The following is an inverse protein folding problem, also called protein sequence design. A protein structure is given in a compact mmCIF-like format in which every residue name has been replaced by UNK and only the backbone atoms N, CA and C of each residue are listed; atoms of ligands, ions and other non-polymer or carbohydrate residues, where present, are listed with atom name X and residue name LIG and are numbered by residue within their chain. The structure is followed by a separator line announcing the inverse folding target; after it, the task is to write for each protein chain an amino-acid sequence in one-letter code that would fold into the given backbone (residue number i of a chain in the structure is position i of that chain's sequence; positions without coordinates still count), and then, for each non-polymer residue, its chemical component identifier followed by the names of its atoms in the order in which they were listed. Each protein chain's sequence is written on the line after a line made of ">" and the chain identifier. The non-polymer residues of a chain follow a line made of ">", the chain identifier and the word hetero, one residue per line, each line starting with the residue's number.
data_IF_201817444843
#
_entry.id   IF_201817444843
#
_cell.length_a   1.000
_cell.length_b   1.000
_cell.length_c   1.000
_cell.angle_alpha   90.00
_cell.angle_beta   90.00
_cell.angle_gamma   90.00
#
_symmetry.space_group_name_H-M   'P 1'
#
loop_
_entity.id
_entity.type
_entity.pdbx_description
1 polymer ?
#
# COMPACT_ATOMS: atom_id res chain seq x y z
N UNK A 1 13.67 -16.38 14.52
CA UNK A 1 13.04 -15.18 13.44
C UNK A 1 14.02 -14.34 12.82
N UNK A 2 13.84 -13.87 11.23
CA UNK A 2 14.97 -13.28 10.77
C UNK A 2 14.46 -11.96 10.54
N UNK A 3 15.05 -10.76 10.68
CA UNK A 3 14.79 -9.48 10.23
C UNK A 3 14.85 -9.11 8.97
N UNK A 4 14.39 -8.80 8.31
CA UNK A 4 14.53 -8.17 7.18
C UNK A 4 14.60 -6.90 6.90
N UNK A 5 15.17 -6.12 6.12
CA UNK A 5 15.21 -4.99 5.95
C UNK A 5 14.42 -4.55 4.52
N UNK A 6 13.26 -4.04 4.61
CA UNK A 6 12.54 -3.47 3.47
C UNK A 6 12.72 -2.61 2.91
N UNK A 7 12.93 -2.95 0.96
CA UNK A 7 12.97 -1.27 0.24
C UNK A 7 11.76 -1.24 -0.25
N UNK A 8 11.60 -0.04 0.20
CA UNK A 8 10.72 1.20 -0.45
C UNK A 8 9.84 0.37 -1.77
N UNK A 9 8.52 0.52 -2.00
CA UNK A 9 8.16 0.19 -3.63
C UNK A 9 8.22 1.00 -4.51
N UNK A 10 8.14 0.77 -5.67
CA UNK A 10 8.94 1.62 -6.90
C UNK A 10 7.51 2.00 -7.41
N UNK A 11 7.82 3.14 -8.63
CA UNK A 11 6.46 3.82 -9.01
C UNK A 11 5.75 2.74 -9.13
N UNK A 12 6.49 1.91 -10.32
CA UNK A 12 5.99 0.87 -11.51
C UNK A 12 5.22 0.04 -10.44
N UNK A 13 5.71 -0.36 -9.41
CA UNK A 13 5.18 -1.04 -8.31
C UNK A 13 3.61 -0.86 -7.53
N UNK A 14 4.25 0.61 -7.27
CA UNK A 14 2.64 1.43 -6.69
C UNK A 14 1.37 1.36 -7.55
N UNK A 15 1.50 1.63 -8.79
CA UNK A 15 0.58 1.80 -10.32
C UNK A 15 0.30 1.01 -10.74
N UNK A 16 0.51 -0.62 -9.66
CA UNK A 16 0.12 -1.84 -10.62
C UNK A 16 -1.54 -2.06 -9.66
N UNK A 17 -2.00 -1.52 -8.49
CA UNK A 17 -3.16 -1.15 -8.31
C UNK A 17 -3.52 -0.10 -8.06
N UNK A 18 -3.11 1.15 -7.70
CA UNK A 18 -2.93 2.41 -7.83
C UNK A 18 -3.54 3.31 -9.36
N UNK A 19 -3.68 4.13 -9.41
CA UNK A 19 -4.10 5.18 -10.44
C UNK A 19 -2.69 5.99 -10.69
N UNK A 20 -2.08 5.91 -11.72
CA UNK A 20 -1.29 7.03 -12.06
C UNK A 20 -1.42 8.27 -11.46
N UNK A 21 -2.61 9.11 -11.51
CA UNK A 21 -3.20 9.95 -11.54
C UNK A 21 -2.65 10.01 -9.35
N UNK A 22 -3.57 9.31 -8.56
CA UNK A 22 -3.71 9.72 -7.58
C UNK A 22 -1.95 9.20 -6.67
N UNK A 23 -0.91 8.44 -7.61
CA UNK A 23 0.55 8.51 -6.71
C UNK A 23 0.98 9.49 -7.13
N UNK A 24 0.60 10.44 -8.61
CA UNK A 24 0.94 11.30 -9.02
C UNK A 24 0.78 12.88 -7.86
N UNK A 25 -0.50 12.77 -7.88
CA UNK A 25 -0.95 13.73 -7.01
C UNK A 25 -0.41 13.78 -5.56
N UNK A 26 -0.36 12.46 -4.91
CA UNK A 26 0.63 12.57 -3.77
C UNK A 26 1.93 12.97 -3.78
N UNK A 27 2.40 12.62 -5.06
CA UNK A 27 4.09 13.06 -5.27
C UNK A 27 4.12 14.39 -5.03
N UNK A 28 3.14 15.12 -5.84
CA UNK A 28 3.30 16.71 -5.95
C UNK A 28 2.49 16.85 -4.83
N UNK A 29 2.28 16.86 -4.03
CA UNK A 29 1.00 16.78 -3.16
C UNK A 29 1.22 18.60 -2.39
N UNK A 30 2.22 18.97 -2.32
CA UNK A 30 2.95 20.42 -1.85
C UNK A 30 1.84 21.41 -3.24
N UNK A 31 2.17 21.02 -4.23
CA UNK A 31 1.59 21.78 -5.23
C UNK A 31 0.14 22.02 -5.38
N UNK A 32 -0.99 20.62 -4.93
CA UNK A 32 -1.96 20.38 -5.29
C UNK A 32 -2.75 21.17 -4.60
N UNK A 33 -4.05 21.58 -5.13
CA UNK A 33 -5.12 22.54 -4.65
C UNK A 33 -5.78 21.63 -3.13
N UNK A 34 -6.21 22.39 -2.80
CA UNK A 34 -7.14 21.81 -1.34
C UNK A 34 -8.30 20.60 -1.80
N UNK A 35 -8.88 21.80 -2.89
CA UNK A 35 -10.18 20.65 -3.88
C UNK A 35 -9.90 19.34 -4.21
N UNK A 36 -8.96 19.38 -4.99
CA UNK A 36 -8.49 18.31 -5.61
C UNK A 36 -7.87 17.35 -4.41
N UNK A 37 -7.14 17.29 -3.70
CA UNK A 37 -6.90 16.70 -2.50
C UNK A 37 -8.10 15.99 -1.58
N UNK A 38 -8.84 17.07 -1.61
CA UNK A 38 -10.57 16.37 -1.09
C UNK A 38 -10.81 15.18 -2.06
N UNK A 39 -10.79 15.52 -3.50
CA UNK A 39 -11.45 14.48 -4.18
C UNK A 39 -10.55 13.17 -4.19
N UNK A 40 -9.54 13.24 -3.62
CA UNK A 40 -8.38 11.93 -3.49
C UNK A 40 -8.29 11.24 -2.24
N UNK A 41 -9.16 11.85 -1.24
CA UNK A 41 -9.73 11.52 0.13
C UNK A 41 -8.45 11.89 1.49
N UNK A 42 -7.32 12.77 0.78
CA UNK A 42 -6.52 13.57 1.61
C UNK A 42 -6.96 14.61 2.39
N UNK A 43 -8.25 14.52 3.24
CA UNK A 43 -8.74 15.32 4.05
C UNK A 43 -9.43 14.41 5.44
N UNK A 44 -9.32 14.86 6.06
CA UNK A 44 -10.10 14.62 7.16
C UNK A 44 -9.30 13.63 7.96
N UNK A 45 -10.20 12.29 8.29
CA UNK A 45 -9.23 11.06 8.75
C UNK A 45 -7.88 10.68 7.89
N UNK A 46 -7.76 11.01 6.46
CA UNK A 46 -6.52 11.01 6.03
C UNK A 46 -6.09 12.18 5.76
N UNK A 47 -5.08 12.79 6.85
CA UNK A 47 -4.30 14.41 7.27
C UNK A 47 -3.49 14.47 6.03
N UNK A 48 -2.66 15.54 5.31
CA UNK A 48 -1.44 15.02 4.78
C UNK A 48 -0.52 14.65 5.49
N UNK A 49 0.68 14.50 5.09
CA UNK A 49 1.93 13.87 6.15
C UNK A 49 3.39 14.51 5.77
N UNK A 50 3.98 14.99 6.55
CA UNK A 50 5.31 15.07 5.77
C UNK A 50 5.75 14.13 4.96
N UNK A 51 6.25 14.19 3.45
CA UNK A 51 7.04 13.04 2.46
C UNK A 51 5.73 11.57 2.49
N UNK A 52 4.72 11.91 2.32
CA UNK A 52 3.83 11.25 1.70
C UNK A 52 4.15 10.09 1.19
N UNK A 53 4.63 10.60 -0.15
CA UNK A 53 5.09 9.71 -1.24
C UNK A 53 6.47 8.69 -0.60
N UNK A 54 7.47 8.71 -0.10
CA UNK A 54 8.11 8.35 0.95
C UNK A 54 7.65 7.24 1.70
N UNK A 55 6.78 7.73 2.74
CA UNK A 55 5.87 7.08 3.90
C UNK A 55 5.06 6.15 2.81
N UNK A 56 3.99 6.22 1.89
CA UNK A 56 3.35 5.06 1.39
C UNK A 56 4.25 3.78 0.56
N UNK A 57 5.44 4.73 -0.02
CA UNK A 57 6.61 3.50 -0.72
C UNK A 57 6.91 2.74 0.26
N UNK A 58 6.89 2.75 1.86
CA UNK A 58 7.84 2.39 2.84
C UNK A 58 7.02 1.27 3.53
N UNK A 59 5.45 1.54 3.33
CA UNK A 59 4.46 0.48 3.58
C UNK A 59 4.13 -0.30 2.71
N UNK A 60 3.96 0.00 1.50
CA UNK A 60 3.80 -0.71 0.16
C UNK A 60 4.82 -1.59 0.46
N UNK A 61 6.40 -1.18 0.11
CA UNK A 61 7.50 -2.05 -0.19
C UNK A 61 7.71 -2.72 1.08
N UNK A 62 7.54 -3.14 2.29
CA UNK A 62 7.57 -3.49 3.23
C UNK A 62 6.59 -4.72 3.47
N UNK A 63 5.15 -4.45 2.87
CA UNK A 63 4.92 -6.14 2.42
C UNK A 63 5.21 -6.76 0.76
N UNK A 64 5.47 -5.68 -0.02
CA UNK A 64 6.06 -6.63 -1.44
C UNK A 64 7.17 -7.49 -1.14
N UNK A 65 7.93 -6.46 -0.14
CA UNK A 65 9.05 -7.22 0.27
C UNK A 65 9.20 -8.35 1.18
N UNK A 66 8.15 -8.99 1.82
CA UNK A 66 7.42 -10.21 2.53
C UNK A 66 6.60 -11.05 1.48
N UNK A 67 6.45 -10.79 0.86
CA UNK A 67 5.63 -11.01 -0.91
C UNK A 67 6.59 -12.19 -1.15
N UNK A 68 7.68 -10.94 -1.91
CA UNK A 68 8.88 -11.63 -2.91
C UNK A 68 9.87 -12.49 -2.18
N UNK A 69 9.69 -12.89 -0.65
CA UNK A 69 10.52 -13.25 -0.11
C UNK A 69 9.51 -14.95 -0.01
N UNK A 70 8.32 -14.62 0.47
CA UNK A 70 7.57 -16.22 0.35
C UNK A 70 7.78 -16.96 -1.63
N UNK A 71 7.58 -15.93 -2.29
CA UNK A 71 7.70 -16.33 -3.78
C UNK A 71 9.17 -16.97 -4.20
N UNK A 72 10.09 -16.37 -3.83
CA UNK A 72 11.80 -16.78 -3.55
C UNK A 72 11.89 -18.18 -3.19
N UNK A 73 10.67 -18.77 -2.02
CA UNK A 73 11.16 -19.76 -0.91
C UNK A 73 11.80 -19.23 0.31
N UNK A 74 12.37 -18.26 0.27
CA UNK A 74 13.34 -17.62 0.88
C UNK A 74 12.59 -18.26 2.85
N UNK A 75 11.73 -17.28 2.59
CA UNK A 75 10.77 -17.27 3.92
C UNK A 75 9.46 -18.16 3.92
N UNK A 76 9.15 -19.48 4.83
CA UNK A 76 8.03 -20.34 4.87
C UNK A 76 6.24 -19.26 5.50
N UNK A 77 6.89 -17.93 6.20
CA UNK A 77 6.06 -17.03 7.07
C UNK A 77 6.73 -15.98 6.92
N UNK A 78 5.76 -15.02 6.82
CA UNK A 78 6.55 -13.44 6.29
C UNK A 78 5.74 -12.40 7.23
N UNK A 79 5.89 -11.52 8.37
CA UNK A 79 4.98 -10.71 9.62
C UNK A 79 5.45 -9.50 9.00
N UNK A 80 4.76 -8.53 8.69
CA UNK A 80 5.05 -7.08 8.53
C UNK A 80 3.74 -6.24 9.61
N UNK A 81 3.79 -6.11 10.83
CA UNK A 81 3.43 -5.04 11.62
C UNK A 81 2.88 -3.52 11.07
N UNK A 82 3.75 -3.30 9.75
CA UNK A 82 3.13 -1.56 9.66
C UNK A 82 2.59 -1.69 8.13
N UNK A 83 2.05 -2.55 7.59
CA UNK A 83 1.19 -2.99 6.70
C UNK A 83 -0.27 -2.98 7.05
N UNK A 84 -0.95 -3.52 5.93
CA UNK A 84 -2.55 -4.32 6.30
C UNK A 84 -3.76 -2.74 5.98
N UNK A 85 -3.04 -1.86 5.59
CA UNK A 85 -4.00 -0.56 4.66
C UNK A 85 -4.96 -0.90 4.21
N UNK A 86 -5.77 -1.42 4.63
CA UNK A 86 -6.66 -2.63 3.77
C UNK A 86 -8.46 -1.25 3.29
N UNK A 87 -8.33 0.18 3.97
CA UNK A 87 -9.37 0.55 3.07
C UNK A 87 -8.88 1.89 1.98
N UNK A 88 -7.94 1.70 1.42
CA UNK A 88 -7.26 2.40 0.06
C UNK A 88 -7.59 2.20 -0.89
N UNK A 89 -8.76 3.04 -1.94
CA UNK A 89 -9.04 2.40 -2.69
C UNK A 89 -7.76 2.58 -3.85
N UNK A 90 -8.35 2.21 -5.20
CA UNK A 90 -7.49 2.83 -6.37
C UNK A 90 -7.33 4.34 -6.65
N UNK A 91 -7.94 4.94 -6.30
CA UNK A 91 -8.13 6.79 -6.38
C UNK A 91 -8.43 7.11 -5.68
N UNK A 92 -8.14 6.88 -4.63
CA UNK A 92 -8.16 7.77 -3.06
C UNK A 92 -8.31 6.89 -1.74
N UNK A 93 -7.82 7.89 -0.64
CA UNK A 93 -7.56 7.29 0.58
C UNK A 93 -8.48 7.50 1.62
N UNK A 94 -8.72 6.54 2.55
CA UNK A 94 -9.80 5.98 3.32
C UNK A 94 -9.51 5.52 4.46
N UNK A 95 -10.20 6.30 5.39
CA UNK A 95 -9.54 5.20 6.76
C UNK A 95 -8.17 4.90 7.14
N UNK A 96 -7.50 6.39 7.27
CA UNK A 96 -6.23 6.01 8.03
C UNK A 96 -5.58 5.52 6.84
N UNK A 97 -5.88 5.18 5.46
CA UNK A 97 -5.19 4.04 4.60
C UNK A 97 -4.87 4.76 3.24
N UNK A 98 -4.10 5.31 3.01
CA UNK A 98 -2.87 5.86 1.76
C UNK A 98 -2.88 5.09 0.88
N UNK A 99 -2.44 3.54 1.06
CA UNK A 99 -1.77 2.57 -0.14
C UNK A 99 -2.25 1.34 0.52
N UNK A 100 -2.81 0.50 -0.66
CA UNK A 100 -3.19 -0.56 -0.16
C UNK A 100 -2.31 -1.47 -0.55
N UNK A 101 -1.52 -1.57 0.48
CA UNK A 101 -0.34 -2.55 0.50
C UNK A 101 -0.61 -4.47 0.64
N UNK A 102 -2.11 -4.69 1.25
CA UNK A 102 -2.63 -5.82 0.91
C UNK A 102 -2.88 -6.13 -0.47
N UNK A 103 -3.21 -4.93 -1.39
CA UNK A 103 -3.90 -5.62 -2.73
C UNK A 103 -2.67 -5.61 -3.79
N UNK A 104 -1.40 -4.66 -3.74
CA UNK A 104 -0.35 -5.04 -4.17
C UNK A 104 0.34 -6.16 -3.79
N UNK A 105 0.65 -6.63 -2.46
CA UNK A 105 1.25 -8.06 -2.19
C UNK A 105 -0.06 -8.83 -2.83
N UNK A 106 -0.76 -9.36 -2.52
CA UNK A 106 -1.68 -9.92 -3.40
C UNK A 106 -1.41 -10.38 -4.91
N UNK A 107 -0.90 -9.26 -5.74
CA UNK A 107 -0.73 -8.85 -7.11
C UNK A 107 0.33 -9.33 -7.55
N UNK A 108 1.11 -9.31 -6.32
CA UNK A 108 2.63 -9.72 -6.33
C UNK A 108 2.49 -11.53 -6.36
N UNK A 109 2.14 -11.81 -5.32
CA UNK A 109 1.60 -13.28 -5.04
C UNK A 109 1.04 -13.74 -5.87
N UNK A 110 0.08 -13.34 -6.76
CA UNK A 110 -0.31 -14.42 -8.08
C UNK A 110 0.12 -13.93 -8.97
N UNK A 111 1.86 -13.73 -8.90
CA UNK A 111 2.91 -14.39 -10.31
C UNK A 111 3.00 -15.38 -9.70
N UNK A 112 3.00 -16.39 -8.45
CA UNK A 112 3.07 -17.51 -8.84
C UNK A 112 2.07 -18.54 -7.67
N UNK A 113 1.03 -17.60 -7.34
CA UNK A 113 0.38 -18.75 -6.92
C UNK A 113 -1.30 -18.78 -7.26
N UNK A 114 -1.98 -19.54 -8.04
CA UNK A 114 -3.20 -19.30 -8.79
C UNK A 114 -4.51 -19.07 -7.59
N UNK A 115 -4.43 -19.28 -6.15
CA UNK A 115 -5.57 -18.80 -5.15
C UNK A 115 -4.54 -18.35 -4.57
N UNK A 116 -5.34 -17.39 -3.78
CA UNK A 116 -4.66 -16.46 -2.62
C UNK A 116 -5.89 -16.52 -1.70
N UNK A 117 -6.29 -16.60 -0.82
CA UNK A 117 -7.17 -16.37 0.40
C UNK A 117 -6.39 -15.20 1.12
N UNK A 118 -7.36 -14.51 1.38
CA UNK A 118 -7.30 -12.76 2.23
C UNK A 118 -8.37 -13.48 3.32
N UNK A 119 -8.28 -13.22 4.79
CA UNK A 119 -8.44 -12.71 5.69
C UNK A 119 -8.34 -12.05 6.64
N UNK A 120 -9.43 -11.45 6.69
CA UNK A 120 -9.72 -9.95 7.01
C UNK A 120 -10.03 -9.72 8.84
N UNK A 121 -9.04 -9.85 9.79
CA UNK A 121 -9.92 -10.01 11.31
C UNK A 121 -10.03 -8.48 11.91
N UNK A 122 -9.77 -7.75 10.52
CA UNK A 122 -10.03 -6.54 12.17
C UNK A 122 -11.52 -5.82 12.22
N UNK A 123 -11.64 -4.68 13.13
CA UNK A 123 -13.11 -4.79 13.02
C UNK A 123 -13.90 -3.92 12.29
N UNK A 124 -13.22 -3.40 11.48
CA UNK A 124 -13.76 -2.72 10.02
C UNK A 124 -13.60 -4.11 8.62
N UNK A 125 -14.36 -3.40 8.08
CA UNK A 125 -15.14 -4.26 7.18
C UNK A 125 -13.66 -4.02 5.75
N UNK A 126 -12.57 -4.50 5.29
CA UNK A 126 -11.98 -4.23 4.12
C UNK A 126 -12.33 -4.15 2.82
N UNK A 127 -12.85 -3.20 2.99
CA UNK A 127 -13.64 -2.71 1.33
C UNK A 127 -13.35 -2.82 0.10
#
# INVERSE_FOLDING_TARGET
>A
MTVTRSTPATYEELVEFHSTLYIESIRDIKTQKEEDLEEIGLTGDCPILDDMYSFISHVAGSSLTAAKGLISGKYQFAINWCGGWHHSQRDMAEGFCYVNDIVLSILQLSKKFDRILYIDLDVHHGR
#
